data_IF_465880109029
#
_entry.id   IF_465880109029
#
_cell.length_a   1.000
_cell.length_b   1.000
_cell.length_c   1.000
_cell.angle_alpha   90.00
_cell.angle_beta   90.00
_cell.angle_gamma   90.00
#
_symmetry.space_group_name_H-M   'P 1'
#
loop_
_entity.id
_entity.type
_entity.pdbx_description
1 polymer ?
2 non-polymer ?
3 non-polymer ?
4 non-polymer ?
5 water ?
#
# COMPACT_ATOMS: atom_id res chain seq x y z
N UNK A 11 -23.13 -6.75 -10.91
CA UNK A 11 -22.76 -7.89 -11.75
C UNK A 11 -22.53 -7.43 -13.21
N UNK A 12 -23.13 -6.31 -13.58
CA UNK A 12 -22.74 -5.65 -14.82
C UNK A 12 -21.26 -5.36 -14.81
N UNK A 13 -20.74 -4.93 -13.66
CA UNK A 13 -19.36 -4.49 -13.55
C UNK A 13 -18.37 -5.65 -13.58
N UNK A 14 -18.73 -6.81 -13.00
CA UNK A 14 -17.82 -7.96 -13.10
C UNK A 14 -17.73 -8.46 -14.53
N UNK A 15 -18.83 -8.35 -15.28
CA UNK A 15 -18.84 -8.82 -16.65
C UNK A 15 -17.87 -8.03 -17.53
N UNK A 16 -17.94 -6.70 -17.47
CA UNK A 16 -17.06 -5.88 -18.29
C UNK A 16 -15.59 -6.08 -17.90
N UNK A 17 -15.33 -6.29 -16.59
CA UNK A 17 -13.96 -6.41 -16.12
C UNK A 17 -13.38 -7.79 -16.40
N UNK A 18 -14.20 -8.83 -16.24
CA UNK A 18 -13.71 -10.17 -16.55
C UNK A 18 -13.40 -10.32 -18.03
N UNK A 19 -14.10 -9.56 -18.88
CA UNK A 19 -13.88 -9.68 -20.31
C UNK A 19 -12.58 -9.01 -20.74
N UNK A 20 -12.33 -7.79 -20.23
CA UNK A 20 -11.31 -6.89 -20.78
C UNK A 20 -9.95 -7.56 -20.91
N UNK A 21 -9.13 -7.04 -21.85
CA UNK A 21 -7.72 -7.41 -21.95
C UNK A 21 -6.95 -6.63 -20.92
N UNK A 22 -5.94 -7.24 -20.31
CA UNK A 22 -5.18 -6.55 -19.27
C UNK A 22 -3.93 -6.00 -19.93
N UNK A 23 -3.83 -4.69 -20.16
CA UNK A 23 -2.65 -4.14 -20.80
C UNK A 23 -1.41 -4.44 -19.99
N UNK A 24 -0.26 -4.26 -20.62
CA UNK A 24 0.98 -4.63 -19.96
C UNK A 24 1.28 -3.69 -18.80
N UNK A 25 2.21 -4.15 -17.96
CA UNK A 25 2.72 -3.32 -16.87
C UNK A 25 3.26 -2.01 -17.42
N UNK A 26 4.00 -2.09 -18.53
CA UNK A 26 4.56 -0.89 -19.14
C UNK A 26 3.47 0.03 -19.67
N UNK A 27 2.42 -0.52 -20.29
CA UNK A 27 1.37 0.34 -20.84
C UNK A 27 0.65 1.11 -19.74
N UNK A 28 0.54 0.51 -18.54
CA UNK A 28 -0.24 1.08 -17.44
C UNK A 28 0.59 1.99 -16.54
N UNK A 29 1.90 1.90 -16.61
CA UNK A 29 2.83 2.77 -15.90
C UNK A 29 2.92 2.45 -14.41
N UNK A 30 2.46 1.26 -14.04
CA UNK A 30 2.38 0.83 -12.64
C UNK A 30 3.74 0.39 -12.14
N UNK A 31 4.79 0.57 -12.95
CA UNK A 31 6.18 0.34 -12.52
C UNK A 31 6.90 1.61 -12.07
N UNK A 32 6.39 2.79 -12.44
CA UNK A 32 7.02 4.05 -12.07
C UNK A 32 6.60 4.44 -10.66
N UNK A 33 7.59 4.71 -9.80
CA UNK A 33 7.26 5.31 -8.51
C UNK A 33 6.42 6.58 -8.64
N UNK A 34 6.41 7.21 -9.82
CA UNK A 34 5.72 8.48 -10.06
C UNK A 34 4.27 8.28 -10.50
N UNK A 35 3.79 7.04 -10.51
CA UNK A 35 2.49 6.73 -11.08
C UNK A 35 1.36 7.51 -10.39
N UNK A 36 0.35 7.90 -11.18
CA UNK A 36 -0.82 8.59 -10.65
C UNK A 36 -2.10 7.98 -11.21
N UNK A 37 -3.19 8.12 -10.46
CA UNK A 37 -4.43 7.44 -10.75
C UNK A 37 -5.57 8.38 -11.11
N UNK A 38 -5.31 9.69 -11.19
CA UNK A 38 -6.40 10.67 -11.30
C UNK A 38 -7.19 10.53 -12.59
N UNK A 39 -6.56 10.12 -13.69
CA UNK A 39 -7.27 10.01 -14.97
C UNK A 39 -7.95 8.67 -15.18
N UNK A 40 -7.89 7.76 -14.21
CA UNK A 40 -8.35 6.39 -14.40
C UNK A 40 -9.74 6.21 -13.83
N UNK A 41 -10.59 5.45 -14.54
CA UNK A 41 -11.85 5.05 -13.95
C UNK A 41 -11.63 3.92 -12.95
N UNK A 42 -12.68 3.61 -12.20
CA UNK A 42 -12.60 2.44 -11.32
C UNK A 42 -12.21 1.21 -12.10
N UNK A 43 -12.81 1.01 -13.28
CA UNK A 43 -12.50 -0.17 -14.08
C UNK A 43 -11.02 -0.25 -14.37
N UNK A 44 -10.39 0.89 -14.62
CA UNK A 44 -8.99 0.85 -15.05
C UNK A 44 -8.07 0.52 -13.87
N UNK A 45 -8.49 0.87 -12.65
CA UNK A 45 -7.68 0.52 -11.50
C UNK A 45 -7.81 -0.97 -11.21
N UNK A 46 -8.97 -1.55 -11.48
CA UNK A 46 -9.11 -3.00 -11.42
C UNK A 46 -8.14 -3.69 -12.37
N UNK A 47 -8.09 -3.24 -13.63
CA UNK A 47 -7.14 -3.84 -14.61
C UNK A 47 -5.71 -3.70 -14.14
N UNK A 48 -5.33 -2.47 -13.78
CA UNK A 48 -4.03 -2.26 -13.15
C UNK A 48 -3.79 -3.27 -12.03
N UNK A 49 -4.82 -3.54 -11.22
CA UNK A 49 -4.62 -4.45 -10.10
C UNK A 49 -4.44 -5.88 -10.58
N UNK A 50 -5.20 -6.32 -11.58
CA UNK A 50 -4.95 -7.64 -12.15
C UNK A 50 -3.53 -7.72 -12.70
N UNK A 51 -3.07 -6.66 -13.36
CA UNK A 51 -1.73 -6.70 -13.91
C UNK A 51 -0.68 -6.84 -12.81
N UNK A 52 -0.92 -6.20 -11.65
CA UNK A 52 -0.03 -6.36 -10.51
C UNK A 52 0.07 -7.81 -10.06
N UNK A 53 -1.10 -8.44 -9.83
CA UNK A 53 -1.08 -9.86 -9.45
C UNK A 53 -0.41 -10.71 -10.52
N UNK A 54 -0.60 -10.36 -11.79
CA UNK A 54 -0.16 -11.25 -12.86
C UNK A 54 1.35 -11.19 -13.04
N UNK A 55 1.89 -9.97 -13.12
CA UNK A 55 3.30 -9.78 -13.31
C UNK A 55 4.10 -10.04 -12.06
N UNK A 56 3.46 -10.18 -10.91
CA UNK A 56 4.19 -10.67 -9.76
C UNK A 56 4.29 -12.20 -9.75
N UNK A 57 3.64 -12.86 -10.71
CA UNK A 57 3.56 -14.31 -10.88
C UNK A 57 2.59 -14.93 -9.89
N UNK A 58 1.72 -14.10 -9.31
CA UNK A 58 0.80 -14.56 -8.28
C UNK A 58 -0.33 -15.39 -8.86
N UNK A 59 -0.77 -15.08 -10.07
CA UNK A 59 -1.85 -15.84 -10.70
C UNK A 59 -1.34 -17.20 -11.16
N UNK A 60 -0.11 -17.22 -11.68
CA UNK A 60 0.52 -18.47 -12.09
C UNK A 60 0.80 -19.36 -10.88
N UNK A 61 1.63 -18.85 -9.95
CA UNK A 61 2.18 -19.69 -8.89
C UNK A 61 1.12 -20.19 -7.90
N UNK A 62 -0.09 -19.62 -7.89
CA UNK A 62 -1.12 -19.99 -6.94
C UNK A 62 -2.47 -20.25 -7.62
N UNK A 63 -2.46 -20.38 -8.94
CA UNK A 63 -3.58 -20.92 -9.71
C UNK A 63 -4.88 -20.17 -9.40
N UNK A 64 -4.84 -18.86 -9.63
CA UNK A 64 -5.99 -18.02 -9.38
C UNK A 64 -6.90 -18.06 -10.60
N UNK A 65 -8.14 -18.50 -10.40
CA UNK A 65 -9.13 -18.45 -11.46
C UNK A 65 -9.45 -16.98 -11.78
N UNK A 66 -9.37 -16.63 -13.07
CA UNK A 66 -9.57 -15.25 -13.52
C UNK A 66 -10.86 -14.64 -12.97
N UNK A 67 -11.95 -15.41 -12.96
CA UNK A 67 -13.23 -14.86 -12.54
C UNK A 67 -13.22 -14.53 -11.05
N UNK A 68 -12.45 -15.28 -10.27
CA UNK A 68 -12.44 -15.07 -8.82
C UNK A 68 -11.58 -13.86 -8.44
N UNK A 69 -10.41 -13.71 -9.09
CA UNK A 69 -9.60 -12.51 -8.89
C UNK A 69 -10.41 -11.26 -9.22
N UNK A 70 -10.99 -11.20 -10.42
CA UNK A 70 -11.89 -10.10 -10.76
C UNK A 70 -12.92 -9.86 -9.67
N UNK A 71 -13.60 -10.92 -9.22
CA UNK A 71 -14.66 -10.71 -8.24
C UNK A 71 -14.09 -10.29 -6.88
N UNK A 72 -12.93 -10.84 -6.51
CA UNK A 72 -12.26 -10.40 -5.30
C UNK A 72 -11.91 -8.92 -5.35
N UNK A 73 -11.35 -8.46 -6.48
CA UNK A 73 -10.94 -7.05 -6.60
C UNK A 73 -12.14 -6.12 -6.47
N UNK A 74 -13.25 -6.45 -7.14
CA UNK A 74 -14.45 -5.63 -7.02
C UNK A 74 -15.04 -5.70 -5.62
N UNK A 75 -14.91 -6.84 -4.95
CA UNK A 75 -15.33 -6.87 -3.54
C UNK A 75 -14.53 -5.87 -2.74
N UNK A 76 -13.21 -5.92 -2.86
CA UNK A 76 -12.36 -5.03 -2.09
C UNK A 76 -12.73 -3.58 -2.38
N UNK A 77 -12.74 -3.19 -3.66
CA UNK A 77 -13.16 -1.84 -4.03
C UNK A 77 -14.53 -1.49 -3.43
N UNK A 78 -15.49 -2.42 -3.50
CA UNK A 78 -16.81 -2.15 -2.96
C UNK A 78 -16.76 -1.77 -1.48
N UNK A 79 -15.81 -2.29 -0.72
CA UNK A 79 -15.85 -2.14 0.73
C UNK A 79 -14.91 -1.05 1.23
N UNK A 80 -14.56 -0.13 0.34
CA UNK A 80 -14.10 1.20 0.70
C UNK A 80 -15.22 2.19 0.46
N UNK A 81 -15.19 3.28 1.22
CA UNK A 81 -16.27 4.25 1.25
C UNK A 81 -15.96 5.42 0.31
N UNK A 82 -16.83 5.60 -0.68
CA UNK A 82 -16.69 6.69 -1.63
C UNK A 82 -16.71 8.04 -0.93
N UNK A 83 -17.51 8.16 0.14
CA UNK A 83 -17.70 9.43 0.84
C UNK A 83 -16.50 9.84 1.73
N UNK A 84 -15.42 9.08 1.77
CA UNK A 84 -14.24 9.44 2.55
C UNK A 84 -13.20 10.00 1.58
N UNK A 85 -12.67 11.20 1.87
CA UNK A 85 -11.84 11.92 0.90
C UNK A 85 -10.52 11.20 0.60
N UNK A 86 -9.78 10.81 1.63
CA UNK A 86 -8.47 10.24 1.37
C UNK A 86 -8.44 8.72 1.57
N UNK A 87 -8.86 8.24 2.75
CA UNK A 87 -8.84 6.80 3.01
C UNK A 87 -9.99 6.13 2.24
N UNK A 88 -9.76 5.88 0.95
CA UNK A 88 -10.73 5.23 0.07
C UNK A 88 -10.01 4.25 -0.87
N UNK A 89 -10.79 3.64 -1.77
CA UNK A 89 -10.24 2.61 -2.65
C UNK A 89 -9.03 3.12 -3.43
N UNK A 90 -9.06 4.38 -3.88
CA UNK A 90 -7.93 4.91 -4.62
C UNK A 90 -6.68 4.95 -3.75
N UNK A 91 -6.79 5.34 -2.48
CA UNK A 91 -5.60 5.27 -1.64
C UNK A 91 -5.13 3.82 -1.48
N UNK A 92 -6.07 2.88 -1.39
CA UNK A 92 -5.70 1.47 -1.34
C UNK A 92 -5.03 1.01 -2.61
N UNK A 93 -5.56 1.44 -3.76
CA UNK A 93 -4.96 1.08 -5.04
C UNK A 93 -3.55 1.64 -5.18
N UNK A 94 -3.37 2.91 -4.79
CA UNK A 94 -2.06 3.55 -4.83
C UNK A 94 -1.06 2.87 -3.92
N UNK A 95 -1.47 2.48 -2.70
CA UNK A 95 -0.55 1.75 -1.83
C UNK A 95 -0.09 0.46 -2.48
N UNK A 96 -0.99 -0.23 -3.18
CA UNK A 96 -0.59 -1.46 -3.86
C UNK A 96 0.35 -1.20 -5.02
N UNK A 97 0.03 -0.18 -5.83
CA UNK A 97 0.92 0.19 -6.93
C UNK A 97 2.32 0.47 -6.42
N UNK A 98 2.42 1.17 -5.29
CA UNK A 98 3.74 1.47 -4.77
C UNK A 98 4.44 0.18 -4.33
N UNK A 99 3.69 -0.73 -3.69
CA UNK A 99 4.25 -2.04 -3.38
C UNK A 99 4.81 -2.70 -4.64
N UNK A 100 4.01 -2.68 -5.72
CA UNK A 100 4.43 -3.24 -7.00
C UNK A 100 5.70 -2.56 -7.51
N UNK A 101 5.72 -1.23 -7.50
CA UNK A 101 6.90 -0.56 -8.02
C UNK A 101 8.10 -0.83 -7.13
N UNK A 102 7.90 -0.89 -5.82
CA UNK A 102 9.00 -1.20 -4.93
C UNK A 102 9.52 -2.61 -5.20
N UNK A 103 8.64 -3.54 -5.54
CA UNK A 103 9.08 -4.91 -5.81
C UNK A 103 9.85 -4.99 -7.12
N UNK A 104 9.33 -4.38 -8.19
CA UNK A 104 9.97 -4.41 -9.51
C UNK A 104 11.01 -3.30 -9.68
N UNK A 105 10.55 -2.09 -10.00
CA UNK A 105 11.46 -0.95 -10.15
C UNK A 105 12.49 -0.87 -9.03
N UNK A 106 12.10 -1.16 -7.79
CA UNK A 106 12.99 -1.07 -6.66
C UNK A 106 13.72 -2.35 -6.30
N UNK A 107 13.56 -3.39 -7.12
CA UNK A 107 14.34 -4.62 -7.04
C UNK A 107 14.19 -5.36 -5.69
N UNK A 108 13.09 -5.14 -4.98
CA UNK A 108 12.90 -5.81 -3.69
C UNK A 108 12.32 -7.21 -3.89
N UNK A 109 11.75 -7.49 -5.06
CA UNK A 109 11.21 -8.82 -5.35
C UNK A 109 12.19 -9.92 -4.97
N UNK A 110 13.46 -9.78 -5.40
CA UNK A 110 14.50 -10.79 -5.17
C UNK A 110 14.63 -11.18 -3.71
N UNK A 111 14.37 -10.24 -2.81
CA UNK A 111 14.64 -10.42 -1.39
C UNK A 111 13.52 -11.15 -0.64
N UNK A 112 12.39 -11.46 -1.28
CA UNK A 112 11.23 -12.02 -0.59
C UNK A 112 10.80 -13.31 -1.27
N UNK A 113 10.01 -14.11 -0.54
CA UNK A 113 9.36 -15.27 -1.12
C UNK A 113 8.01 -14.89 -1.74
N UNK A 114 7.46 -15.84 -2.51
CA UNK A 114 6.19 -15.61 -3.20
C UNK A 114 5.04 -15.44 -2.22
N UNK A 115 5.07 -16.16 -1.09
CA UNK A 115 4.00 -16.03 -0.11
C UNK A 115 4.06 -14.66 0.56
N UNK A 116 5.28 -14.16 0.81
CA UNK A 116 5.42 -12.80 1.34
C UNK A 116 4.90 -11.78 0.34
N UNK A 117 5.24 -11.95 -0.94
CA UNK A 117 4.77 -11.03 -1.98
C UNK A 117 3.26 -11.10 -2.12
N UNK A 118 2.69 -12.31 -2.16
CA UNK A 118 1.25 -12.46 -2.27
C UNK A 118 0.54 -11.83 -1.07
N UNK A 119 1.14 -11.88 0.12
CA UNK A 119 0.53 -11.29 1.31
C UNK A 119 0.69 -9.77 1.34
N UNK A 120 1.85 -9.23 0.94
CA UNK A 120 2.02 -7.78 0.90
C UNK A 120 1.04 -7.12 -0.07
N UNK A 121 0.87 -7.71 -1.27
CA UNK A 121 -0.09 -7.16 -2.23
C UNK A 121 -1.53 -7.22 -1.71
N UNK A 122 -1.93 -8.33 -1.10
CA UNK A 122 -3.28 -8.39 -0.57
C UNK A 122 -3.44 -7.43 0.61
N UNK A 123 -2.42 -7.33 1.43
CA UNK A 123 -2.51 -6.45 2.59
C UNK A 123 -2.49 -4.99 2.15
N UNK A 124 -1.68 -4.64 1.14
CA UNK A 124 -1.68 -3.26 0.66
C UNK A 124 -3.06 -2.88 0.16
N UNK A 125 -3.69 -3.75 -0.63
CA UNK A 125 -5.03 -3.45 -1.15
C UNK A 125 -6.07 -3.46 -0.05
N UNK A 126 -5.85 -4.21 1.05
CA UNK A 126 -6.92 -4.39 2.04
C UNK A 126 -6.75 -3.53 3.29
N UNK A 127 -5.58 -2.89 3.48
CA UNK A 127 -5.12 -2.37 4.77
C UNK A 127 -5.98 -1.25 5.36
N UNK A 128 -6.93 -0.67 4.60
CA UNK A 128 -7.79 0.40 5.09
C UNK A 128 -9.27 0.08 4.84
N UNK A 129 -9.64 -1.19 4.67
CA UNK A 129 -11.00 -1.54 4.29
C UNK A 129 -12.03 -0.99 5.28
N UNK A 130 -13.10 -0.42 4.75
CA UNK A 130 -14.21 0.09 5.56
C UNK A 130 -13.76 1.24 6.49
N UNK A 131 -12.81 2.04 6.04
CA UNK A 131 -12.38 3.24 6.77
C UNK A 131 -13.41 4.36 6.58
N UNK A 132 -13.73 5.08 7.65
CA UNK A 132 -14.81 6.07 7.62
C UNK A 132 -14.31 7.52 7.77
N UNK A 133 -13.01 7.76 7.64
CA UNK A 133 -12.53 9.10 7.84
C UNK A 133 -12.02 9.29 9.24
N UNK A 134 -10.85 9.92 9.37
CA UNK A 134 -10.21 10.06 10.68
C UNK A 134 -11.14 10.69 11.72
N UNK A 135 -12.07 11.55 11.28
CA UNK A 135 -12.98 12.23 12.21
C UNK A 135 -14.29 11.48 12.43
N UNK A 136 -14.32 10.17 12.20
CA UNK A 136 -15.43 9.33 12.64
C UNK A 136 -14.85 8.14 13.41
N UNK A 137 -14.07 8.45 14.45
CA UNK A 137 -13.55 7.42 15.35
C UNK A 137 -14.58 6.97 16.40
N UNK A 138 -15.85 6.87 16.01
CA UNK A 138 -16.84 5.95 16.55
C UNK A 138 -16.26 4.52 16.67
N UNK A 139 -17.01 3.60 17.30
CA UNK A 139 -17.10 2.14 17.18
C UNK A 139 -17.33 1.55 18.58
N UNK A 140 -18.18 0.51 18.65
CA UNK A 140 -18.62 -0.17 19.88
C UNK A 140 -18.81 0.83 21.03
N UNK A 152 -3.68 0.02 20.71
CA UNK A 152 -3.41 -1.37 20.33
C UNK A 152 -3.96 -1.73 18.93
N UNK A 153 -4.04 -0.71 18.05
CA UNK A 153 -4.43 -0.87 16.66
C UNK A 153 -5.88 -1.34 16.50
N UNK A 154 -6.85 -0.53 16.91
CA UNK A 154 -8.25 -0.92 16.77
C UNK A 154 -8.66 -0.93 15.31
N UNK A 155 -8.43 0.19 14.60
CA UNK A 155 -8.75 0.30 13.19
C UNK A 155 -8.14 -0.83 12.38
N UNK A 156 -6.83 -1.01 12.51
CA UNK A 156 -6.11 -2.01 11.74
C UNK A 156 -6.70 -3.41 11.95
N UNK A 157 -7.11 -3.72 13.19
CA UNK A 157 -7.76 -5.00 13.45
C UNK A 157 -9.07 -5.09 12.70
N UNK A 158 -9.84 -4.02 12.68
CA UNK A 158 -11.07 -4.02 11.90
C UNK A 158 -10.79 -4.12 10.40
N UNK A 159 -9.73 -3.45 9.93
CA UNK A 159 -9.37 -3.55 8.53
C UNK A 159 -9.06 -4.99 8.15
N UNK A 160 -8.31 -5.68 9.01
CA UNK A 160 -7.97 -7.07 8.71
C UNK A 160 -9.22 -7.96 8.73
N UNK A 161 -10.11 -7.74 9.71
CA UNK A 161 -11.36 -8.49 9.74
C UNK A 161 -12.08 -8.39 8.41
N UNK A 162 -12.29 -7.16 7.94
CA UNK A 162 -12.91 -6.93 6.64
C UNK A 162 -12.19 -7.68 5.53
N UNK A 163 -10.85 -7.63 5.55
CA UNK A 163 -10.05 -8.30 4.53
C UNK A 163 -10.29 -9.80 4.53
N UNK A 164 -10.20 -10.43 5.72
CA UNK A 164 -10.44 -11.86 5.85
C UNK A 164 -11.86 -12.22 5.41
N UNK A 165 -12.85 -11.46 5.87
CA UNK A 165 -14.25 -11.66 5.53
C UNK A 165 -14.43 -11.71 4.02
N UNK A 166 -13.69 -10.86 3.29
CA UNK A 166 -13.76 -10.84 1.85
C UNK A 166 -13.04 -12.03 1.24
N UNK A 167 -11.81 -12.31 1.70
CA UNK A 167 -11.08 -13.46 1.20
C UNK A 167 -11.85 -14.77 1.35
N UNK A 168 -12.84 -14.83 2.25
CA UNK A 168 -13.64 -16.03 2.49
C UNK A 168 -14.98 -16.05 1.77
N UNK A 169 -15.44 -14.90 1.27
CA UNK A 169 -16.72 -14.86 0.59
C UNK A 169 -16.74 -15.82 -0.59
N UNK A 170 -17.84 -16.53 -0.82
CA UNK A 170 -17.90 -17.46 -1.96
C UNK A 170 -17.69 -16.72 -3.27
N UNK A 171 -16.85 -17.30 -4.13
CA UNK A 171 -16.51 -16.69 -5.39
C UNK A 171 -15.38 -15.69 -5.35
N UNK A 172 -14.87 -15.38 -4.15
CA UNK A 172 -13.83 -14.37 -3.99
C UNK A 172 -12.54 -14.96 -3.44
N UNK A 173 -12.46 -16.28 -3.33
CA UNK A 173 -11.38 -16.89 -2.56
C UNK A 173 -10.14 -17.09 -3.43
N UNK A 174 -9.36 -16.02 -3.58
CA UNK A 174 -8.18 -16.11 -4.43
C UNK A 174 -7.08 -16.96 -3.83
N UNK A 175 -7.22 -17.41 -2.59
CA UNK A 175 -6.18 -18.21 -1.96
C UNK A 175 -6.51 -19.72 -1.96
N UNK A 176 -7.57 -20.12 -2.68
CA UNK A 176 -7.93 -21.54 -2.75
C UNK A 176 -6.82 -22.38 -3.36
N UNK A 177 -5.99 -21.82 -4.23
CA UNK A 177 -4.93 -22.60 -4.82
C UNK A 177 -3.82 -22.96 -3.86
N UNK A 178 -3.83 -22.40 -2.65
CA UNK A 178 -2.77 -22.62 -1.68
C UNK A 178 -3.08 -23.83 -0.81
N UNK A 179 -2.03 -24.53 -0.39
CA UNK A 179 -2.23 -25.59 0.60
C UNK A 179 -2.64 -24.97 1.93
N UNK A 180 -3.09 -25.81 2.85
CA UNK A 180 -3.50 -25.30 4.15
C UNK A 180 -2.33 -24.60 4.85
N UNK A 181 -1.12 -25.15 4.72
CA UNK A 181 0.04 -24.52 5.36
C UNK A 181 0.48 -23.25 4.62
N UNK A 182 0.45 -23.24 3.28
CA UNK A 182 0.66 -21.98 2.58
C UNK A 182 -0.35 -20.93 3.02
N UNK A 183 -1.61 -21.35 3.16
CA UNK A 183 -2.70 -20.46 3.53
C UNK A 183 -2.48 -19.88 4.93
N UNK A 184 -2.16 -20.73 5.90
CA UNK A 184 -2.01 -20.21 7.26
C UNK A 184 -0.84 -19.24 7.35
N UNK A 185 0.27 -19.55 6.66
CA UNK A 185 1.42 -18.64 6.60
C UNK A 185 1.04 -17.30 5.95
N UNK A 186 0.30 -17.36 4.84
CA UNK A 186 -0.08 -16.14 4.14
C UNK A 186 -0.94 -15.23 5.02
N UNK A 187 -1.94 -15.79 5.71
CA UNK A 187 -2.82 -14.98 6.54
C UNK A 187 -2.10 -14.35 7.72
N UNK A 188 -1.08 -15.05 8.24
CA UNK A 188 -0.28 -14.48 9.31
C UNK A 188 0.40 -13.20 8.83
N UNK A 189 1.07 -13.29 7.67
CA UNK A 189 1.76 -12.12 7.12
C UNK A 189 0.76 -11.02 6.79
N UNK A 190 -0.31 -11.34 6.07
CA UNK A 190 -1.35 -10.36 5.75
C UNK A 190 -1.75 -9.57 6.99
N UNK A 191 -2.05 -10.28 8.07
CA UNK A 191 -2.46 -9.65 9.32
C UNK A 191 -1.35 -8.76 9.87
N UNK A 192 -0.14 -9.29 9.95
CA UNK A 192 1.00 -8.48 10.35
C UNK A 192 1.16 -7.27 9.44
N UNK A 193 1.03 -7.46 8.14
CA UNK A 193 1.20 -6.33 7.23
C UNK A 193 0.15 -5.26 7.46
N UNK A 194 -1.12 -5.65 7.61
CA UNK A 194 -2.15 -4.64 7.84
C UNK A 194 -1.93 -3.95 9.18
N UNK A 195 -1.58 -4.73 10.20
CA UNK A 195 -1.42 -4.13 11.52
C UNK A 195 -0.23 -3.19 11.53
N UNK A 196 0.81 -3.50 10.74
CA UNK A 196 1.96 -2.63 10.61
C UNK A 196 1.60 -1.23 10.13
N UNK A 197 0.43 -1.04 9.50
CA UNK A 197 0.08 0.28 8.99
C UNK A 197 -0.44 1.22 10.09
N UNK A 198 -0.48 0.75 11.34
CA UNK A 198 -0.66 1.64 12.49
C UNK A 198 0.63 2.41 12.73
N UNK A 199 0.61 3.73 12.55
CA UNK A 199 1.84 4.48 12.71
C UNK A 199 2.40 4.36 14.14
N UNK A 200 1.54 4.00 15.11
CA UNK A 200 2.03 3.74 16.47
C UNK A 200 3.03 2.57 16.48
N UNK A 201 2.67 1.45 15.84
CA UNK A 201 3.61 0.35 15.72
C UNK A 201 4.84 0.75 14.91
N UNK A 202 4.65 1.53 13.85
CA UNK A 202 5.80 2.00 13.09
C UNK A 202 6.77 2.78 13.98
N UNK A 203 6.25 3.70 14.79
CA UNK A 203 7.10 4.47 15.70
C UNK A 203 7.77 3.55 16.72
N UNK A 204 7.05 2.51 17.17
CA UNK A 204 7.60 1.63 18.19
C UNK A 204 8.76 0.80 17.64
N UNK A 205 8.71 0.42 16.36
CA UNK A 205 9.62 -0.60 15.85
C UNK A 205 10.67 -0.06 14.91
N UNK A 206 10.53 1.17 14.43
CA UNK A 206 11.47 1.68 13.43
C UNK A 206 12.84 1.94 14.03
N UNK A 207 12.90 2.27 15.32
CA UNK A 207 14.19 2.42 15.98
C UNK A 207 15.09 1.21 15.81
N UNK A 208 14.55 0.01 16.01
CA UNK A 208 15.33 -1.20 15.79
C UNK A 208 15.76 -1.32 14.34
N UNK A 209 14.88 -0.94 13.40
CA UNK A 209 15.18 -1.08 11.97
C UNK A 209 16.34 -0.18 11.57
N UNK A 210 16.27 1.11 11.92
CA UNK A 210 17.36 2.04 11.65
C UNK A 210 18.67 1.58 12.31
N UNK A 211 18.59 1.18 13.59
CA UNK A 211 19.76 0.72 14.34
C UNK A 211 20.50 -0.37 13.59
N UNK A 212 19.77 -1.34 13.04
CA UNK A 212 20.42 -2.45 12.34
C UNK A 212 20.96 -2.02 10.98
N UNK A 213 20.47 -0.93 10.41
CA UNK A 213 21.01 -0.42 9.17
C UNK A 213 22.16 0.54 9.43
N UNK A 214 22.06 1.32 10.51
CA UNK A 214 23.17 2.16 10.95
C UNK A 214 24.43 1.34 11.12
N UNK A 215 24.32 0.20 11.79
CA UNK A 215 25.45 -0.63 12.16
C UNK A 215 25.79 -1.69 11.11
N UNK A 216 25.18 -1.64 9.92
CA UNK A 216 25.46 -2.57 8.82
C UNK A 216 25.25 -4.04 9.21
N UNK A 217 24.34 -4.33 10.14
CA UNK A 217 24.06 -5.71 10.53
C UNK A 217 22.69 -6.18 10.07
N UNK A 218 22.04 -5.44 9.18
CA UNK A 218 20.70 -5.79 8.70
C UNK A 218 20.79 -7.02 7.79
N UNK A 219 20.22 -8.13 8.26
CA UNK A 219 20.22 -9.36 7.49
C UNK A 219 18.80 -9.91 7.43
N UNK A 220 18.29 -10.09 6.20
CA UNK A 220 16.91 -10.53 6.01
C UNK A 220 16.71 -11.99 6.35
N UNK A 221 17.79 -12.76 6.44
CA UNK A 221 17.63 -14.18 6.73
C UNK A 221 17.18 -14.43 8.16
N UNK A 222 17.43 -13.49 9.08
CA UNK A 222 16.84 -13.57 10.41
C UNK A 222 15.32 -13.42 10.26
N UNK A 223 14.52 -14.34 10.79
CA UNK A 223 13.06 -14.17 10.71
C UNK A 223 12.53 -12.89 11.35
N UNK A 224 12.96 -12.56 12.56
CA UNK A 224 12.48 -11.33 13.18
C UNK A 224 12.84 -10.11 12.35
N UNK A 225 14.00 -10.14 11.67
CA UNK A 225 14.39 -9.02 10.83
C UNK A 225 13.56 -8.97 9.54
N UNK A 226 13.32 -10.14 8.92
CA UNK A 226 12.44 -10.19 7.75
C UNK A 226 11.08 -9.59 8.06
N UNK A 227 10.44 -10.06 9.13
CA UNK A 227 9.11 -9.56 9.47
C UNK A 227 9.14 -8.06 9.75
N UNK A 228 10.26 -7.54 10.26
CA UNK A 228 10.34 -6.10 10.55
C UNK A 228 10.48 -5.30 9.27
N UNK A 229 11.28 -5.79 8.33
CA UNK A 229 11.35 -5.16 7.03
C UNK A 229 9.97 -5.10 6.39
N UNK A 230 9.23 -6.22 6.42
CA UNK A 230 7.90 -6.24 5.83
C UNK A 230 7.01 -5.16 6.44
N UNK A 231 7.03 -5.02 7.77
CA UNK A 231 6.28 -3.93 8.41
C UNK A 231 6.75 -2.57 7.90
N UNK A 232 8.06 -2.37 7.80
CA UNK A 232 8.56 -1.08 7.35
C UNK A 232 8.16 -0.80 5.91
N UNK A 233 8.23 -1.83 5.04
CA UNK A 233 7.80 -1.67 3.64
C UNK A 233 6.32 -1.33 3.52
N UNK A 234 5.48 -1.88 4.39
CA UNK A 234 4.07 -1.52 4.37
C UNK A 234 3.87 -0.04 4.66
N UNK A 235 4.61 0.51 5.64
CA UNK A 235 4.50 1.93 5.93
C UNK A 235 5.02 2.78 4.77
N UNK A 236 6.17 2.40 4.20
CA UNK A 236 6.74 3.13 3.08
C UNK A 236 5.75 3.27 1.93
N UNK A 237 4.92 2.23 1.71
CA UNK A 237 3.94 2.26 0.63
C UNK A 237 2.70 3.01 1.04
N UNK A 238 2.22 2.72 2.25
CA UNK A 238 1.08 3.42 2.83
C UNK A 238 1.26 4.94 2.75
N UNK A 239 2.44 5.44 3.04
CA UNK A 239 2.65 6.88 3.08
C UNK A 239 3.10 7.46 1.75
N UNK A 240 3.15 6.65 0.68
CA UNK A 240 3.96 7.00 -0.49
C UNK A 240 3.42 8.19 -1.30
N UNK A 241 2.17 8.60 -1.11
CA UNK A 241 1.72 9.86 -1.68
C UNK A 241 2.71 10.99 -1.40
N UNK A 242 3.37 10.92 -0.24
CA UNK A 242 4.31 11.97 0.15
C UNK A 242 5.53 12.01 -0.76
N UNK A 243 5.78 10.95 -1.55
CA UNK A 243 6.96 10.91 -2.41
C UNK A 243 6.66 11.37 -3.84
N UNK A 244 5.42 11.72 -4.15
CA UNK A 244 5.03 11.85 -5.54
C UNK A 244 5.44 13.21 -6.12
N UNK A 245 5.54 13.29 -7.46
CA UNK A 245 5.79 14.59 -8.09
C UNK A 245 4.87 15.65 -7.54
N UNK A 246 5.44 16.83 -7.30
CA UNK A 246 4.76 17.90 -6.57
C UNK A 246 3.29 18.14 -6.97
N UNK A 247 2.92 18.28 -8.24
CA UNK A 247 1.51 18.53 -8.53
C UNK A 247 0.62 17.36 -8.15
N UNK A 248 1.12 16.12 -8.24
CA UNK A 248 0.34 14.99 -7.73
C UNK A 248 0.24 15.06 -6.21
N UNK A 249 1.37 15.22 -5.54
CA UNK A 249 1.31 15.20 -4.07
C UNK A 249 0.47 16.35 -3.54
N UNK A 250 0.45 17.48 -4.24
CA UNK A 250 -0.35 18.61 -3.77
C UNK A 250 -1.82 18.29 -3.81
N UNK A 251 -2.24 17.48 -4.80
CA UNK A 251 -3.64 17.13 -4.96
C UNK A 251 -4.09 16.15 -3.89
N UNK A 252 -3.26 15.14 -3.60
CA UNK A 252 -3.53 14.26 -2.46
C UNK A 252 -3.57 15.07 -1.18
N UNK A 253 -2.53 15.88 -0.95
CA UNK A 253 -2.47 16.72 0.25
C UNK A 253 -3.76 17.46 0.47
N UNK A 254 -4.38 17.95 -0.61
CA UNK A 254 -5.74 18.46 -0.56
C UNK A 254 -6.69 17.44 0.05
N UNK A 255 -6.74 16.22 -0.52
CA UNK A 255 -7.67 15.20 -0.05
C UNK A 255 -7.44 14.87 1.42
N UNK A 256 -6.19 14.76 1.84
CA UNK A 256 -5.86 14.55 3.24
C UNK A 256 -6.44 15.68 4.08
N UNK A 257 -6.36 16.92 3.61
CA UNK A 257 -6.88 18.06 4.36
C UNK A 257 -8.40 18.04 4.42
N UNK A 258 -9.06 17.73 3.29
CA UNK A 258 -10.51 17.59 3.30
C UNK A 258 -10.96 16.60 4.37
N UNK A 259 -10.33 15.43 4.43
CA UNK A 259 -10.75 14.44 5.41
C UNK A 259 -10.50 14.93 6.83
N UNK A 260 -9.31 15.50 7.09
CA UNK A 260 -8.94 15.90 8.45
C UNK A 260 -9.78 17.08 8.93
N UNK A 261 -9.93 18.08 8.09
CA UNK A 261 -10.71 19.28 8.42
C UNK A 261 -12.19 19.04 8.17
N UNK A 262 -12.63 19.26 6.93
CA UNK A 262 -14.03 19.32 6.51
C UNK A 262 -14.73 17.97 6.59
N UNK A 263 -14.38 17.16 7.62
CA UNK A 263 -14.96 15.85 7.92
C UNK A 263 -15.77 15.24 6.79
N UNK A 264 -15.17 15.13 5.61
CA UNK A 264 -15.83 14.55 4.44
C UNK A 264 -14.87 13.84 3.51
N UNK A 285 -2.89 27.72 5.39
CA UNK A 285 -1.79 28.56 5.88
C UNK A 285 -0.98 27.81 6.92
N UNK A 286 -1.70 27.03 7.72
CA UNK A 286 -1.10 26.10 8.67
C UNK A 286 -0.61 24.82 7.98
N UNK A 287 -1.19 24.48 6.84
CA UNK A 287 -0.93 23.18 6.22
C UNK A 287 0.51 23.02 5.78
N UNK A 288 1.17 24.00 5.15
CA UNK A 288 2.51 23.70 4.63
C UNK A 288 3.48 23.26 5.70
N UNK A 289 3.46 23.90 6.88
CA UNK A 289 4.41 23.57 7.95
C UNK A 289 4.04 22.27 8.63
N UNK A 290 2.74 21.97 8.76
CA UNK A 290 2.32 20.64 9.16
C UNK A 290 2.89 19.60 8.22
N UNK A 291 2.86 19.87 6.92
CA UNK A 291 3.43 18.91 5.97
C UNK A 291 4.91 18.67 6.25
N UNK A 292 5.68 19.76 6.46
CA UNK A 292 7.12 19.61 6.74
C UNK A 292 7.36 18.84 8.05
N UNK A 293 6.51 19.05 9.05
CA UNK A 293 6.66 18.32 10.31
C UNK A 293 6.41 16.83 10.14
N UNK A 294 5.39 16.47 9.36
CA UNK A 294 5.11 15.06 9.12
C UNK A 294 6.20 14.42 8.27
N UNK A 295 6.75 15.15 7.30
CA UNK A 295 7.84 14.60 6.51
C UNK A 295 9.06 14.34 7.39
N UNK A 296 9.44 15.31 8.24
CA UNK A 296 10.61 15.15 9.10
C UNK A 296 10.37 14.09 10.17
N UNK A 297 9.21 14.09 10.80
CA UNK A 297 8.98 13.14 11.90
C UNK A 297 8.83 11.70 11.40
N UNK A 298 8.19 11.49 10.25
CA UNK A 298 7.68 10.17 9.86
C UNK A 298 8.42 9.62 8.65
N UNK A 299 8.55 10.43 7.59
CA UNK A 299 8.84 9.91 6.25
C UNK A 299 10.32 9.82 5.92
N UNK A 300 11.10 10.88 6.16
CA UNK A 300 12.45 10.92 5.56
C UNK A 300 13.30 9.75 6.01
N UNK A 301 13.33 9.47 7.31
CA UNK A 301 14.14 8.35 7.79
C UNK A 301 13.71 7.05 7.14
N UNK A 302 12.40 6.76 7.18
CA UNK A 302 11.86 5.58 6.50
C UNK A 302 12.44 5.43 5.10
N UNK A 303 12.28 6.46 4.27
CA UNK A 303 12.70 6.36 2.89
C UNK A 303 14.23 6.33 2.76
N UNK A 304 14.93 7.02 3.65
CA UNK A 304 16.39 6.88 3.72
C UNK A 304 16.78 5.43 4.00
N UNK A 305 16.27 4.85 5.09
CA UNK A 305 16.59 3.47 5.44
C UNK A 305 16.30 2.53 4.28
N UNK A 306 15.12 2.71 3.66
CA UNK A 306 14.71 1.88 2.54
C UNK A 306 15.70 1.95 1.40
N UNK A 307 16.27 3.13 1.17
CA UNK A 307 17.25 3.29 0.10
C UNK A 307 18.54 2.56 0.42
N UNK A 308 18.92 2.53 1.70
CA UNK A 308 20.10 1.74 2.09
C UNK A 308 19.88 0.25 1.84
N UNK A 309 18.65 -0.26 2.01
CA UNK A 309 18.41 -1.67 1.75
C UNK A 309 18.47 -1.97 0.27
N UNK A 310 17.88 -1.10 -0.56
CA UNK A 310 17.90 -1.29 -2.00
C UNK A 310 17.91 0.09 -2.62
N UNK A 311 19.05 0.48 -3.22
CA UNK A 311 19.11 1.85 -3.67
C UNK A 311 18.25 2.12 -4.90
N UNK A 312 17.58 1.13 -5.48
CA UNK A 312 16.60 1.48 -6.51
C UNK A 312 15.31 2.06 -5.96
N UNK A 313 15.15 2.09 -4.64
CA UNK A 313 14.06 2.80 -3.99
C UNK A 313 14.35 4.28 -3.77
N UNK A 314 15.48 4.78 -4.25
CA UNK A 314 15.83 6.19 -4.11
C UNK A 314 14.80 7.18 -4.66
N UNK A 315 14.09 6.90 -5.75
CA UNK A 315 13.04 7.82 -6.20
C UNK A 315 12.04 8.21 -5.12
N UNK A 316 11.77 7.30 -4.18
CA UNK A 316 10.87 7.61 -3.07
C UNK A 316 11.49 8.62 -2.12
N UNK A 317 12.72 8.35 -1.68
CA UNK A 317 13.45 9.30 -0.84
C UNK A 317 13.62 10.62 -1.58
N UNK A 318 13.98 10.53 -2.86
CA UNK A 318 14.15 11.74 -3.65
C UNK A 318 12.83 12.50 -3.76
N UNK A 319 11.75 11.81 -4.17
CA UNK A 319 10.46 12.46 -4.26
C UNK A 319 10.02 13.07 -2.94
N UNK A 320 10.38 12.42 -1.82
CA UNK A 320 10.03 12.98 -0.51
C UNK A 320 10.78 14.29 -0.27
N UNK A 321 12.06 14.36 -0.63
CA UNK A 321 12.85 15.57 -0.41
C UNK A 321 12.34 16.73 -1.25
N UNK A 322 12.13 16.50 -2.54
CA UNK A 322 11.59 17.54 -3.41
C UNK A 322 10.27 18.07 -2.88
N UNK A 323 9.44 17.23 -2.27
CA UNK A 323 8.21 17.71 -1.66
C UNK A 323 8.48 18.50 -0.38
N UNK A 324 9.51 18.13 0.38
CA UNK A 324 9.78 18.87 1.61
C UNK A 324 10.22 20.29 1.26
N UNK A 325 11.14 20.40 0.30
CA UNK A 325 11.55 21.67 -0.28
C UNK A 325 10.35 22.53 -0.65
N UNK A 326 9.44 21.98 -1.46
CA UNK A 326 8.32 22.79 -1.93
C UNK A 326 7.44 23.25 -0.77
N UNK A 327 7.12 22.33 0.15
CA UNK A 327 6.24 22.66 1.26
C UNK A 327 6.88 23.70 2.19
N UNK A 328 8.21 23.59 2.40
CA UNK A 328 8.92 24.53 3.26
C UNK A 328 8.88 25.94 2.69
N UNK A 329 9.08 26.06 1.38
CA UNK A 329 8.97 27.35 0.69
C UNK A 329 7.62 28.01 0.98
N UNK A 330 6.53 27.27 0.79
CA UNK A 330 5.23 27.80 1.17
C UNK A 330 5.15 28.08 2.67
N UNK A 331 5.76 27.22 3.50
CA UNK A 331 5.65 27.41 4.94
C UNK A 331 6.20 28.76 5.33
N UNK A 332 7.18 29.24 4.59
CA UNK A 332 7.80 30.55 4.74
C UNK A 332 7.02 31.65 4.04
N UNK A 333 5.80 31.37 3.58
CA UNK A 333 4.92 32.34 2.91
C UNK A 333 5.55 32.89 1.64
X LIG B 1 -3.55 3.81 4.55
X LIG C 1 -4.59 3.11 7.74
X LIG D 1 -0.43 10.65 4.09
X LIG D 1 -0.02 11.53 3.10
X LIG D 1 -0.13 13.33 4.71
X LIG D 1 -0.66 11.06 5.40
X LIG D 1 0.17 14.33 6.69
X LIG D 1 -0.33 13.09 6.98
X LIG D 1 -0.89 9.96 6.37
X LIG D 1 -0.68 12.51 8.31
X LIG D 1 -0.70 16.40 7.56
X LIG D 1 -0.55 17.73 7.21
X LIG D 1 -3.07 16.75 7.74
X LIG D 1 -1.48 9.13 8.61
X LIG D 1 -2.91 8.69 8.85
X LIG D 1 -3.22 7.38 8.21
X LIG D 1 0.50 15.47 7.62
X LIG D 1 -4.26 19.15 7.46
X LIG D 1 -2.89 18.07 7.42
X LIG D 1 -1.64 18.57 7.12
X LIG D 1 -1.97 15.92 7.81
X LIG D 1 0.30 14.48 5.33
X LIG D 1 0.16 12.87 3.42
X LIG D 1 0.68 13.82 2.58
X LIG D 1 0.33 14.76 0.78
X LIG D 1 -0.51 13.26 0.90
X LIG D 1 0.75 13.57 1.26
X LIG D 1 -0.54 12.43 5.71
X LIG D 1 -1.82 11.54 8.06
X LIG D 1 -1.37 10.21 7.62
X LIG D 1 -0.67 8.81 6.00
X LIG D 1 -3.10 7.41 6.78
X LIG D 1 -2.94 6.09 6.21
#
# INVERSE_FOLDING_TARGET
>A
SYHASAAEEETRELQSLAAAVVPSAQTLKITDFSFSDFELSDLETALCTIRMFTDLNLVQNFQMKHEVLCRWILSVKKNYRKNVAYHNWRHAFNTAQCMFAALKAGKIQNKLTDLEILALLIAALSHDLDHRGVNNSYIQRSEHPLAQLYCHSIMEHHHFDQCLMILNSPGNQILSGLSIEEYKTTLKIIKQAILATDLALYIKRRGEFFELIRKNQFNLEDPHQKELFLAMLMTACDLSAITKPWPIQQRIAELVATEFFDQGDRERKELNIEPTDLMNREKKNKIPSMQVGFIDAICLQLYEALTHVSEDCFPLLDGCRKNRQKWQALAEQQEKMLINGESGQAKRN
>B hetero
1 ZN ZN
>C hetero
1 MG MG
>D hetero
1 2VI C1 C2 C4 C6 C8 C9 C11 C14 C16 C17 C20 C23 C24 C25 C27 CL C19 C18 C21 N7 C3 O10 F31 F30 C29 C5 C13 N12 O15 O26 C28
#
